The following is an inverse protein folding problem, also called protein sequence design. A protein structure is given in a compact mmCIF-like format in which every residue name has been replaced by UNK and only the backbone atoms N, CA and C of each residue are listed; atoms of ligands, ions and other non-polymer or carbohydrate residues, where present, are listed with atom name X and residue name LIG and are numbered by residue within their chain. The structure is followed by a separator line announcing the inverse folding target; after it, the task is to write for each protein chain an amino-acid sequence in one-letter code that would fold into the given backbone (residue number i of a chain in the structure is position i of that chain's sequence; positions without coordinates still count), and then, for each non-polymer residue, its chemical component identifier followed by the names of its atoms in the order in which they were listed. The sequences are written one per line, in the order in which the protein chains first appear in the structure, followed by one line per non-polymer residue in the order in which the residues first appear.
data_IF_726344079886
#
_entry.id   IF_726344079886
#
_cell.length_a   1.000
_cell.length_b   1.000
_cell.length_c   1.000
_cell.angle_alpha   90.00
_cell.angle_beta   90.00
_cell.angle_gamma   90.00
#
_symmetry.space_group_name_H-M   'P 1'
#
loop_
_entity.id
_entity.type
_entity.pdbx_description
1 polymer ?
#
# COMPACT_ATOMS: atom_id res chain seq x y z
N UNK A 1 -9.22 18.60 7.24
CA UNK A 1 -8.03 17.69 7.08
C UNK A 1 -6.69 19.43 7.83
N UNK A 2 -6.13 18.72 8.74
CA UNK A 2 -4.69 19.52 8.85
C UNK A 2 -3.86 19.79 7.76
N UNK A 3 -3.59 20.81 7.27
CA UNK A 3 -2.77 20.98 6.26
C UNK A 3 -1.19 21.19 6.69
N UNK A 4 -0.70 20.02 7.01
CA UNK A 4 0.94 20.23 7.66
C UNK A 4 1.50 19.97 6.27
N UNK A 5 2.90 20.94 6.69
CA UNK A 5 3.75 21.09 5.80
C UNK A 5 5.04 20.28 5.33
N UNK A 6 4.72 19.28 6.78
CA UNK A 6 5.98 17.91 6.61
C UNK A 6 5.10 17.03 5.30
N UNK A 7 6.66 16.40 4.40
CA UNK A 7 6.57 15.55 3.62
C UNK A 7 6.67 13.85 4.35
N UNK A 8 5.48 13.55 4.05
CA UNK A 8 4.94 12.13 4.71
C UNK A 8 4.84 11.10 3.63
N UNK A 9 4.34 11.77 2.41
CA UNK A 9 4.09 10.64 1.45
C UNK A 9 5.05 10.19 0.43
N UNK A 10 5.80 8.92 0.50
CA UNK A 10 7.06 9.16 -0.82
C UNK A 10 6.28 8.87 -2.17
N UNK A 11 7.04 9.43 -3.50
CA UNK A 11 6.54 9.72 -4.53
C UNK A 11 6.80 7.83 -5.56
N UNK A 12 7.52 7.32 -4.54
CA UNK A 12 7.38 5.97 -5.20
C UNK A 12 5.87 5.07 -5.03
N UNK A 13 4.97 5.77 -4.34
CA UNK A 13 3.61 5.73 -3.94
C UNK A 13 2.86 6.42 -5.07
N UNK A 14 3.15 7.65 -5.74
CA UNK A 14 2.68 8.01 -6.61
C UNK A 14 2.73 7.69 -8.15
N UNK A 15 4.03 7.32 -8.45
CA UNK A 15 4.57 6.75 -9.37
C UNK A 15 3.79 5.75 -9.88
N UNK A 16 3.28 4.81 -8.89
CA UNK A 16 2.20 3.75 -9.10
C UNK A 16 1.18 3.84 -9.85
N UNK A 17 0.33 5.30 -8.87
CA UNK A 17 -0.95 5.63 -9.48
C UNK A 17 -0.72 6.17 -10.74
N UNK A 18 0.55 6.86 -11.06
CA UNK A 18 0.87 8.23 -12.10
C UNK A 18 0.97 6.84 -13.09
N UNK A 19 2.08 5.90 -13.36
CA UNK A 19 1.83 4.88 -14.05
C UNK A 19 0.83 4.29 -14.67
N UNK A 20 -0.51 3.49 -13.65
CA UNK A 20 -1.76 3.44 -13.78
C UNK A 20 -2.49 4.53 -14.61
N UNK A 21 -2.31 5.42 -14.26
CA UNK A 21 -3.38 6.93 -14.76
C UNK A 21 -2.77 6.78 -16.41
N UNK A 22 -1.96 6.75 -16.59
CA UNK A 22 -1.04 7.38 -18.08
C UNK A 22 -1.54 6.10 -18.62
N UNK A 23 -1.57 4.61 -18.41
CA UNK A 23 -1.93 3.78 -19.39
C UNK A 23 -3.43 3.27 -19.65
N UNK A 24 -3.87 3.85 -18.43
CA UNK A 24 -5.88 4.30 -19.08
C UNK A 24 -5.78 5.30 -20.02
N UNK A 25 -4.92 6.43 -20.23
CA UNK A 25 -5.26 7.83 -20.79
C UNK A 25 -6.16 8.90 -19.81
N UNK A 26 -6.06 8.82 -18.84
CA UNK A 26 -6.99 9.86 -17.75
C UNK A 26 -6.02 11.38 -18.19
N UNK A 27 -7.27 12.29 -18.26
CA UNK A 27 -6.89 13.31 -17.73
C UNK A 27 -5.55 13.75 -16.38
N UNK A 28 -4.80 13.76 -16.66
CA UNK A 28 -4.14 13.88 -15.49
C UNK A 28 -3.71 15.55 -15.30
N UNK A 29 -4.56 16.46 -15.88
CA UNK A 29 -4.65 17.81 -15.35
C UNK A 29 -6.25 17.61 -13.62
N UNK A 30 -7.40 16.65 -13.91
CA UNK A 30 -7.83 16.39 -12.73
C UNK A 30 -6.97 15.80 -11.79
N UNK A 31 -6.09 14.74 -12.10
CA UNK A 31 -5.47 14.04 -11.11
C UNK A 31 -4.53 15.60 -10.32
N UNK A 32 -4.23 16.63 -10.82
CA UNK A 32 -3.15 17.18 -10.49
C UNK A 32 -3.90 18.45 -10.05
N UNK A 33 -5.10 18.60 -10.28
CA UNK A 33 -6.23 19.87 -9.05
C UNK A 33 -6.50 20.04 -8.13
N UNK A 34 -5.69 20.91 -7.57
CA UNK A 34 -5.30 21.70 -6.52
C UNK A 34 -4.55 21.51 -5.22
N UNK A 35 -3.68 20.60 -5.99
CA UNK A 35 -2.33 20.11 -5.70
C UNK A 35 -1.11 21.18 -5.96
N UNK A 36 -0.28 21.81 -4.98
CA UNK A 36 1.03 22.31 -5.34
C UNK A 36 2.13 21.59 -6.00
N UNK A 37 2.04 20.52 -7.08
CA UNK A 37 2.51 20.14 -7.21
C UNK A 37 2.66 19.69 -9.25
N UNK A 38 3.43 19.20 -10.12
CA UNK A 38 3.17 19.19 -11.16
C UNK A 38 3.50 17.03 -11.19
N UNK A 39 3.59 16.90 -12.53
CA UNK A 39 3.66 15.66 -13.14
C UNK A 39 5.26 14.96 -13.20
N UNK A 40 6.06 16.06 -12.93
CA UNK A 40 7.29 15.91 -12.88
C UNK A 40 7.87 15.10 -11.70
N UNK A 41 7.00 16.54 -10.56
CA UNK A 41 7.65 16.37 -9.28
C UNK A 41 7.17 14.71 -8.61
N UNK A 42 6.08 14.82 -9.29
CA UNK A 42 5.17 13.16 -8.31
C UNK A 42 5.91 12.56 -8.84
N UNK A 43 6.65 11.91 -10.36
CA UNK A 43 7.09 10.54 -10.95
C UNK A 43 8.76 10.70 -10.04
N UNK A 44 9.44 11.74 -9.56
CA UNK A 44 10.25 11.55 -8.90
C UNK A 44 10.45 10.87 -7.83
N UNK A 45 11.26 9.78 -7.91
CA UNK A 45 11.04 8.57 -6.76
C UNK A 45 12.10 9.13 -4.99
N UNK A 46 12.50 10.25 -5.32
CA UNK A 46 13.40 10.46 -4.42
C UNK A 46 12.77 11.90 -3.42
N UNK A 47 11.65 12.16 -3.97
CA UNK A 47 10.79 12.95 -3.07
C UNK A 47 9.78 12.96 -2.40
N UNK A 48 8.87 13.75 -1.88
CA UNK A 48 7.96 12.96 -0.82
C UNK A 48 6.76 14.68 -0.96
N UNK A 49 5.20 14.12 -1.04
CA UNK A 49 4.20 15.05 -0.67
C UNK A 49 3.82 14.83 0.77
N UNK A 50 3.18 15.77 1.07
CA UNK A 50 2.45 16.06 2.43
C UNK A 50 1.42 15.17 2.67
N UNK A 51 0.55 14.78 3.51
CA UNK A 51 -0.54 13.69 3.53
C UNK A 51 -1.62 14.20 2.95
N UNK A 52 -2.05 15.29 3.12
CA UNK A 52 -2.73 16.18 2.74
C UNK A 52 -3.02 16.34 1.15
N UNK A 53 -1.73 16.44 0.79
CA UNK A 53 -1.66 15.94 -0.70
C UNK A 53 -2.11 14.95 -1.22
N UNK A 54 -1.19 14.08 -1.01
CA UNK A 54 -2.22 12.28 -1.59
C UNK A 54 -3.63 12.17 -0.95
N UNK A 55 -4.10 12.48 0.21
CA UNK A 55 -5.81 12.49 0.02
C UNK A 55 -6.43 13.57 -0.95
N UNK A 56 -5.98 15.05 -1.13
CA UNK A 56 -6.88 15.77 -2.45
C UNK A 56 -6.45 14.71 -3.68
N UNK A 57 -5.54 14.18 -4.07
CA UNK A 57 -5.16 12.99 -5.70
C UNK A 57 -5.87 12.39 -5.00
N UNK A 58 -6.21 11.43 -3.98
CA UNK A 58 -7.15 10.74 -4.06
C UNK A 58 -8.61 10.97 -3.86
N UNK A 59 -9.00 11.70 -3.29
CA UNK A 59 -10.34 12.78 -3.58
C UNK A 59 -11.23 13.09 -5.15
N UNK A 60 -9.64 13.59 -5.70
CA UNK A 60 -9.98 13.74 -7.21
C UNK A 60 -9.95 12.54 -8.07
N UNK A 61 -9.66 11.17 -7.22
CA UNK A 61 -9.74 10.19 -8.19
C UNK A 61 -11.34 9.67 -8.38
N UNK A 62 -11.34 9.65 -6.63
CA UNK A 62 -12.67 9.27 -6.38
C UNK A 62 -14.00 9.32 -7.11
N UNK A 63 -14.29 10.25 -8.16
CA UNK A 63 -15.62 10.06 -8.91
C UNK A 63 -15.34 9.27 -10.00
N UNK A 64 -13.84 8.60 -9.98
CA UNK A 64 -13.71 8.36 -11.66
C UNK A 64 -13.50 6.59 -11.64
N UNK A 65 -13.17 6.09 -10.35
CA UNK A 65 -12.68 5.04 -10.00
C UNK A 65 -13.89 4.58 -9.00
N UNK A 66 -14.21 2.70 -8.99
CA UNK A 66 -14.83 2.14 -8.32
C UNK A 66 -13.91 1.44 -7.02
N UNK A 67 -14.08 1.04 -6.00
CA UNK A 67 -13.07 0.31 -4.47
C UNK A 67 -12.31 -0.86 -6.02
N UNK A 68 -12.88 -1.50 -6.90
CA UNK A 68 -12.18 -2.71 -7.28
C UNK A 68 -10.76 -1.73 -8.17
N UNK A 69 -11.22 -0.64 -8.73
CA UNK A 69 -9.95 0.06 -9.98
C UNK A 69 -9.16 0.55 -8.64
N UNK A 70 -9.22 0.94 -7.72
CA UNK A 70 -8.14 1.22 -6.36
C UNK A 70 -7.87 0.05 -6.16
N UNK A 71 -8.36 -1.33 -6.18
CA UNK A 71 -7.32 -2.23 -5.19
C UNK A 71 -6.49 -3.13 -6.89
N UNK A 72 -7.63 -2.87 -7.94
CA UNK A 72 -6.17 -2.99 -9.27
C UNK A 72 -5.04 -2.01 -9.57
N UNK A 73 -4.98 -0.78 -8.85
CA UNK A 73 -3.83 0.16 -9.50
C UNK A 73 -2.94 -0.28 -8.44
N UNK A 74 -2.84 -0.63 -7.43
CA UNK A 74 -2.09 -1.13 -6.26
C UNK A 74 -1.35 -2.57 -6.69
N UNK A 75 -2.08 -3.13 -7.75
CA UNK A 75 -2.02 -4.93 -7.76
C UNK A 75 -0.60 -4.40 -9.36
N UNK A 76 -1.32 -3.73 -9.73
CA UNK A 76 -0.42 -3.80 -11.08
C UNK A 76 1.07 -3.38 -10.62
N UNK A 77 0.92 -2.10 -9.77
CA UNK A 77 2.12 -1.73 -9.34
C UNK A 77 3.37 -2.96 -8.84
N UNK A 78 2.46 -3.50 -7.96
CA UNK A 78 3.66 -4.96 -7.39
C UNK A 78 3.85 -5.92 -7.98
N UNK A 79 2.60 -6.11 -9.44
CA UNK A 79 2.89 -7.28 -10.42
C UNK A 79 3.98 -7.15 -11.30
N UNK A 80 4.28 -5.74 -11.74
CA UNK A 80 5.76 -5.18 -12.45
C UNK A 80 6.92 -5.56 -11.73
N UNK A 81 6.52 -5.67 -10.53
CA UNK A 81 7.83 -5.78 -10.09
C UNK A 81 9.57 -4.40 -9.65
N UNK A 82 8.37 -3.61 -9.86
CA UNK A 82 8.64 -2.04 -9.31
C UNK A 82 8.56 -1.87 -7.97
N UNK A 83 7.99 -2.58 -7.34
CA UNK A 83 8.28 -2.48 -6.14
C UNK A 83 8.72 -3.87 -4.79
N UNK A 84 9.65 -4.54 -5.27
CA UNK A 84 10.92 -5.75 -4.62
C UNK A 84 10.51 -5.13 -3.69
N UNK A 85 10.54 -4.38 -2.85
CA UNK A 85 11.25 -4.19 -1.30
C UNK A 85 9.72 -4.50 -0.91
N UNK A 86 8.16 -4.34 -1.49
CA UNK A 86 7.21 -4.93 -0.97
C UNK A 86 6.83 -6.42 -1.42
N UNK A 87 7.92 -6.89 -2.15
CA UNK A 87 7.58 -8.14 -2.17
C UNK A 87 7.89 -9.18 -0.98
N UNK A 88 9.88 -8.67 -0.88
CA UNK A 88 9.86 -8.84 0.47
C UNK A 88 9.26 -8.98 1.95
N UNK A 89 8.48 -7.77 1.38
CA UNK A 89 7.83 -7.42 2.88
C UNK A 89 6.62 -8.61 3.00
N UNK A 90 6.19 -8.89 1.68
CA UNK A 90 4.83 -10.13 1.58
C UNK A 90 5.22 -11.43 2.18
N UNK A 91 6.91 -11.70 1.71
CA UNK A 91 7.12 -12.69 2.18
C UNK A 91 7.31 -12.90 3.52
N UNK A 92 7.87 -11.77 4.37
CA UNK A 92 8.63 -12.51 5.61
C UNK A 92 7.05 -12.02 5.97
N UNK A 93 6.04 -11.21 5.94
CA UNK A 93 4.54 -10.86 6.92
C UNK A 93 3.48 -12.25 6.70
N UNK A 94 3.57 -12.63 5.54
CA UNK A 94 2.76 -13.90 5.25
C UNK A 94 3.31 -14.98 5.01
N UNK A 95 4.98 -14.99 5.55
CA UNK A 95 5.93 -16.41 5.52
C UNK A 95 5.18 -17.26 6.68
N UNK A 96 5.84 -17.12 8.03
CA UNK A 96 5.25 -17.79 9.03
C UNK A 96 5.30 -16.35 9.95
N UNK A 97 4.33 -16.79 11.23
CA UNK A 97 4.02 -15.73 11.99
C UNK A 97 5.69 -15.81 12.86
N UNK A 98 6.91 -16.98 12.67
CA UNK A 98 7.97 -16.64 13.45
C UNK A 98 8.45 -16.07 12.78
N UNK A 99 8.77 -15.80 11.52
CA UNK A 99 9.24 -15.03 10.62
C UNK A 99 9.07 -13.65 10.32
N UNK A 100 7.20 -13.44 10.91
CA UNK A 100 6.99 -12.22 10.90
C UNK A 100 7.15 -11.26 12.28
N UNK A 101 7.50 -12.22 12.81
CA UNK A 101 8.05 -11.63 14.26
C UNK A 101 9.36 -11.23 14.49
N UNK A 102 10.68 -12.08 13.62
CA UNK A 102 11.65 -11.72 13.23
C UNK A 102 12.17 -10.81 12.98
N UNK A 103 11.41 -10.52 11.73
CA UNK A 103 11.65 -9.28 10.90
C UNK A 103 10.83 -8.55 11.40
N UNK A 104 10.21 -8.19 12.25
CA UNK A 104 9.01 -7.32 11.93
C UNK A 104 9.79 -5.59 12.09
N UNK A 105 10.72 -5.59 12.62
CA UNK A 105 11.07 -4.34 12.77
C UNK A 105 11.64 -3.98 11.31
N UNK A 106 12.35 -4.67 10.45
CA UNK A 106 12.68 -4.41 9.09
C UNK A 106 11.72 -4.15 8.27
N UNK A 107 10.77 -5.13 8.60
CA UNK A 107 9.57 -4.89 7.48
C UNK A 107 8.85 -3.81 7.17
N UNK A 108 8.49 -3.47 8.64
CA UNK A 108 7.63 -1.68 9.52
C UNK A 108 8.63 -0.72 8.44
N UNK A 109 9.68 -0.59 8.99
CA UNK A 109 11.03 0.29 8.36
C UNK A 109 10.68 0.47 6.87
N UNK A 110 10.44 -0.46 6.14
CA UNK A 110 10.26 -0.47 4.73
C UNK A 110 8.64 0.30 4.84
N UNK A 111 7.77 -0.17 5.03
CA UNK A 111 6.45 1.25 5.32
C UNK A 111 6.92 2.37 5.82
N UNK A 112 7.61 2.96 6.75
CA UNK A 112 7.75 3.65 7.09
C UNK A 112 8.94 4.94 5.66
N UNK A 113 9.17 4.36 5.16
CA UNK A 113 9.94 4.60 3.72
C UNK A 113 8.63 5.10 2.97
N UNK A 114 7.50 4.51 3.00
CA UNK A 114 6.68 4.86 1.88
C UNK A 114 5.50 5.48 2.49
N UNK A 115 5.64 5.11 3.78
CA UNK A 115 4.23 6.36 4.81
C UNK A 115 5.22 6.61 6.09
N UNK A 116 5.29 8.41 6.49
CA UNK A 116 6.40 8.37 7.82
C UNK A 116 5.18 8.87 8.99
N UNK A 117 4.11 8.96 7.96
CA UNK A 117 2.76 9.52 9.06
C UNK A 117 2.16 8.44 9.79
N UNK A 118 2.41 7.16 9.37
CA UNK A 118 1.52 6.27 9.95
C UNK A 118 1.81 5.28 10.48
N UNK A 119 1.69 5.36 11.79
CA UNK A 119 2.21 4.35 12.85
C UNK A 119 1.61 3.18 12.79
N UNK A 120 1.88 1.38 13.12
CA UNK A 120 1.44 0.83 12.73
C UNK A 120 1.85 -0.73 14.56
N UNK A 121 0.83 -1.01 14.30
CA UNK A 121 0.77 -2.35 14.84
C UNK A 121 0.32 -3.85 14.47
N UNK A 122 1.11 -4.55 14.83
CA UNK A 122 0.86 -5.92 14.25
C UNK A 122 0.12 -7.01 15.73
N UNK A 123 -0.79 -7.24 15.78
CA UNK A 123 -1.28 -8.57 16.48
C UNK A 123 -1.27 -9.70 15.77
N UNK A 124 -0.34 -10.62 16.40
CA UNK A 124 -0.58 -12.20 15.57
C UNK A 124 -1.67 -13.00 16.00
N UNK A 125 -2.62 -13.41 15.95
CA UNK A 125 -4.05 -13.54 16.09
C UNK A 125 -3.95 -15.19 16.36
N UNK A 126 -3.56 -15.92 15.34
CA UNK A 126 -3.39 -17.66 15.02
C UNK A 126 -2.40 -17.37 14.19
N UNK A 127 -1.71 -18.66 13.81
CA UNK A 127 -0.30 -19.29 13.12
C UNK A 127 -0.61 -18.51 12.11
N UNK A 128 -1.45 -18.41 10.61
CA UNK A 128 -1.97 -18.00 9.54
C UNK A 128 -2.65 -16.58 9.78
N UNK A 129 -3.00 -16.20 10.85
CA UNK A 129 -4.25 -14.82 11.11
C UNK A 129 -2.94 -14.04 12.09
N UNK A 130 -3.39 -12.71 11.35
CA UNK A 130 -2.78 -11.39 11.94
C UNK A 130 -3.95 -10.24 11.85
N UNK A 131 -4.15 -9.53 12.48
CA UNK A 131 -4.62 -7.76 12.74
C UNK A 131 -3.35 -7.04 12.78
N UNK A 132 -3.35 -5.71 11.66
CA UNK A 132 -2.60 -4.81 11.25
C UNK A 132 -3.44 -3.64 11.85
N UNK A 133 -3.10 -2.72 12.37
CA UNK A 133 -3.36 -1.54 12.64
C UNK A 133 -2.52 -0.52 11.57
N UNK A 134 -3.33 0.40 11.14
CA UNK A 134 -2.27 1.47 10.73
C UNK A 134 -3.37 2.46 11.51
N UNK A 135 -2.30 3.69 11.96
CA UNK A 135 -3.25 4.93 12.83
C UNK A 135 -2.17 6.18 12.77
N UNK A 136 -3.40 7.06 12.28
CA UNK A 136 -2.53 8.39 12.10
C UNK A 136 -2.62 9.07 13.42
N UNK A 137 -1.98 10.24 13.44
CA UNK A 137 -2.09 11.21 14.57
C UNK A 137 -2.97 11.89 14.74
N UNK A 138 -3.55 12.95 15.46
CA UNK A 138 -4.99 13.69 15.76
C UNK A 138 -4.57 14.66 14.57
N UNK A 139 -5.79 15.11 14.07
CA UNK A 139 -5.85 16.01 13.21
C UNK A 139 -5.61 15.41 11.45
N UNK A 140 -5.25 14.40 11.25
CA UNK A 140 -5.18 13.65 10.18
C UNK A 140 -6.22 12.63 10.03
N UNK A 141 -6.48 11.89 8.61
CA UNK A 141 -7.60 11.60 8.24
C UNK A 141 -7.38 10.85 6.95
N UNK A 142 -7.48 9.22 7.61
CA UNK A 142 -7.37 8.40 6.07
C UNK A 142 -8.40 8.42 5.11
N UNK A 143 -8.29 8.45 3.53
CA UNK A 143 -9.52 7.99 2.61
C UNK A 143 -9.64 6.22 2.84
N UNK A 144 -10.40 6.46 2.35
CA UNK A 144 -10.90 5.31 2.51
C UNK A 144 -10.43 4.59 1.43
N UNK A 145 -10.17 4.84 0.17
CA UNK A 145 -9.74 4.00 -1.16
C UNK A 145 -8.05 3.53 -0.44
N UNK A 146 -7.49 4.20 0.98
CA UNK A 146 -5.92 4.05 0.99
C UNK A 146 -5.87 2.31 1.36
N UNK A 147 -7.53 2.01 2.03
CA UNK A 147 -7.79 0.57 2.86
C UNK A 147 -7.66 -0.19 0.97
N UNK A 148 -8.60 0.28 0.18
CA UNK A 148 -8.62 -0.58 -0.95
C UNK A 148 -6.99 -0.31 -1.89
N UNK A 149 -5.99 0.03 -1.87
CA UNK A 149 -5.37 0.38 -2.17
C UNK A 149 -4.20 -0.46 -2.09
N UNK A 150 -4.22 -0.45 -0.21
CA UNK A 150 -3.07 -1.85 0.82
C UNK A 150 -3.79 -2.96 0.44
N UNK A 151 -5.29 -3.08 0.00
CA UNK A 151 -5.70 -4.81 0.38
C UNK A 151 -5.40 -5.28 -1.39
N UNK A 152 -5.57 -4.36 -2.53
CA UNK A 152 -4.76 -4.88 -3.70
C UNK A 152 -3.51 -4.75 -3.75
N UNK A 153 -2.65 -4.48 -3.13
CA UNK A 153 -0.82 -4.56 -3.02
C UNK A 153 -0.58 -6.06 -1.91
N UNK A 154 -1.26 -5.97 -0.91
CA UNK A 154 -1.06 -7.67 -0.07
C UNK A 154 -1.83 -8.52 -1.12
N UNK A 155 -2.98 -8.86 -1.76
CA UNK A 155 -3.22 -9.69 -2.25
C UNK A 155 -2.66 -10.01 -3.13
N UNK A 156 -1.83 -9.29 -4.24
CA UNK A 156 -0.80 -9.18 -5.31
C UNK A 156 0.79 -10.07 -4.41
N UNK A 157 0.64 -9.32 -3.44
CA UNK A 157 2.13 -10.01 -2.55
C UNK A 157 1.95 -11.81 -2.28
N UNK A 158 0.41 -11.84 -1.65
CA UNK A 158 0.23 -13.45 -1.67
C UNK A 158 0.01 -14.10 -2.83
N UNK A 159 -0.42 -13.35 -4.06
CA UNK A 159 -0.10 -14.63 -4.72
C UNK A 159 1.26 -14.64 -5.45
N UNK A 160 1.95 -13.77 -5.74
CA UNK A 160 3.51 -14.03 -5.81
C UNK A 160 4.40 -14.74 -4.56
N UNK A 161 3.85 -14.29 -3.26
CA UNK A 161 4.60 -15.66 -2.64
C UNK A 161 3.77 -17.08 -2.64
N UNK A 162 3.09 -16.97 -3.10
CA UNK A 162 2.27 -18.53 -3.51
C UNK A 162 1.30 -18.54 -2.11
N UNK A 163 0.79 -18.04 -1.65
CA UNK A 163 -0.23 -18.25 -0.80
C UNK A 163 -1.48 -18.65 -1.00
N UNK A 164 -2.46 -19.65 -0.65
CA UNK A 164 -3.48 -19.85 -1.05
C UNK A 164 -4.24 -19.25 0.14
N UNK A 165 -5.42 -19.31 -0.50
CA UNK A 165 -6.87 -18.48 0.91
C UNK A 165 -6.29 -17.75 1.60
N UNK A 166 -5.46 -16.80 0.93
CA UNK A 166 -5.41 -15.66 0.85
C UNK A 166 -6.77 -14.62 1.45
N UNK A 167 -6.73 -13.72 2.54
CA UNK A 167 -8.33 -12.78 2.65
C UNK A 167 -7.76 -12.06 3.07
N UNK A 168 -8.40 -11.02 3.31
CA UNK A 168 -8.52 -9.22 3.80
C UNK A 168 -9.20 -8.91 4.18
N UNK A 169 -9.86 -8.64 5.47
CA UNK A 169 -11.03 -8.05 5.46
C UNK A 169 -10.35 -6.45 6.39
N UNK A 170 -11.00 -5.37 6.20
CA UNK A 170 -10.75 -3.94 6.76
C UNK A 170 -11.75 -3.47 7.41
N UNK A 171 -11.54 -2.73 8.46
CA UNK A 171 -12.36 -1.61 8.88
C UNK A 171 -11.90 -0.36 8.53
N UNK A 172 -12.51 0.62 8.23
CA UNK A 172 -11.87 2.10 8.12
C UNK A 172 -12.76 3.35 9.52
N UNK A 173 -11.94 3.48 9.99
CA UNK A 173 -12.59 5.09 10.72
C UNK A 173 -11.41 6.72 10.35
N UNK A 174 -12.18 7.36 10.97
CA UNK A 174 -10.89 8.82 10.36
C UNK A 174 -9.90 8.01 10.77
N UNK A 175 -9.05 8.17 12.08
CA UNK A 175 -7.53 7.61 12.39
C UNK A 175 -6.73 6.04 12.64
N UNK A 176 -7.81 5.37 11.94
CA UNK A 176 -7.44 3.97 12.22
C UNK A 176 -8.02 3.17 10.63
N UNK A 177 -7.06 2.76 10.64
CA UNK A 177 -7.94 0.92 9.73
C UNK A 177 -6.90 -0.26 10.60
N UNK A 178 -8.04 -1.21 10.57
CA UNK A 178 -8.05 -2.46 10.97
C UNK A 178 -8.14 -2.87 10.01
N UNK A 179 -7.08 -3.95 9.57
CA UNK A 179 -6.60 -4.69 8.68
C UNK A 179 -7.12 -6.12 9.20
N UNK A 180 -7.60 -7.34 9.37
CA UNK A 180 -7.75 -9.01 9.48
C UNK A 180 -7.37 -9.58 8.12
N UNK A 181 -6.33 -9.88 8.64
CA UNK A 181 -4.82 -10.98 7.61
C UNK A 181 -5.01 -12.45 7.00
N UNK A 182 -5.62 -13.34 6.56
CA UNK A 182 -5.58 -14.76 7.44
C UNK A 182 -5.42 -15.00 5.81
N UNK A 183 -4.62 -16.56 5.82
CA UNK A 183 -3.85 -17.59 4.39
C UNK A 183 -4.34 -19.06 4.92
N UNK A 184 -4.53 -20.01 4.30
CA UNK A 184 -5.02 -21.32 4.52
C UNK A 184 -3.43 -22.17 4.75
N UNK A 185 -2.27 -21.65 4.39
CA UNK A 185 -1.28 -23.01 4.41
C UNK A 185 0.10 -21.89 4.51
N UNK A 186 1.04 -22.19 5.44
CA UNK A 186 2.54 -22.44 5.23
C UNK A 186 2.85 -22.68 4.15
N UNK A 187 3.56 -21.36 3.12
CA UNK A 187 3.79 -22.16 2.05
C UNK A 187 5.51 -21.98 2.43
N UNK A 188 5.55 -23.41 2.06
CA UNK A 188 6.88 -24.09 1.72
C UNK A 188 8.24 -23.20 0.70
N UNK A 189 9.65 -22.84 1.31
CA UNK A 189 10.37 -22.31 0.46
C UNK A 189 10.03 -22.20 -1.00
N UNK A 190 10.05 -20.85 -1.49
CA UNK A 190 9.64 -20.92 -3.30
C UNK A 190 10.61 -21.80 -3.46
N UNK A 191 10.11 -22.24 -4.75
CA UNK A 191 10.47 -23.04 -5.99
C UNK A 191 10.49 -21.55 -6.60
N UNK A 192 11.17 -20.93 -6.53
CA UNK A 192 11.80 -20.08 -7.80
C UNK A 192 11.66 -20.25 -8.87
N UNK A 193 10.31 -20.60 -9.98
CA UNK A 193 10.01 -20.65 -10.99
C UNK A 193 10.00 -19.53 -11.46
N UNK A 194 11.52 -19.47 -12.07
CA UNK A 194 12.21 -18.15 -13.16
C UNK A 194 10.95 -18.20 -14.38
N UNK A 195 10.21 -17.17 -13.83
CA UNK A 195 9.50 -16.32 -15.71
C UNK A 195 10.51 -15.06 -15.83
N UNK A 196 11.69 -15.26 -16.74
CA UNK A 196 12.61 -14.81 -17.10
C UNK A 196 11.83 -15.36 -18.79
N UNK A 197 11.23 -15.12 -19.53
CA UNK A 197 11.19 -15.35 -21.04
C UNK A 197 11.13 -13.50 -21.19
#
# INVERSE_FOLDING_TARGET
MQTSTKKEVSNRVMQGIVDSLINIKFDMNIFLEGIPYDLEYLKNRHERIEWWVYCKIISNLRPYFTQTDFEMMNRHMVSQGKYFEGVLFGFFLFGSNRLARLFHNQIWKLGEFTFSNIKRKTEFLEKNKMKIYAILDEGYEFPVEFAYFTKGAWDEFTLIVGRKGFKVDFTVSKQLITFIVAWDKEGFFFRISRVIQ
#
